data_IF_648439586913
#
_entry.id   IF_648439586913
#
_cell.length_a   1.000
_cell.length_b   1.000
_cell.length_c   1.000
_cell.angle_alpha   90.00
_cell.angle_beta   90.00
_cell.angle_gamma   90.00
#
_symmetry.space_group_name_H-M   'P 1'
#
loop_
_entity.id
_entity.type
_entity.pdbx_description
1 polymer ?
#
# COMPACT_ATOMS: atom_id res chain seq x y z
N UNK A 1 -16.00 -23.53 -4.07
CA UNK A 1 -15.18 -22.83 -5.09
C UNK A 1 -13.51 -23.32 -4.81
N UNK A 2 -12.84 -23.52 -5.67
CA UNK A 2 -11.00 -24.03 -5.68
C UNK A 2 -10.16 -22.87 -5.61
N UNK A 3 -9.71 -23.09 -5.01
CA UNK A 3 -8.84 -21.19 -4.71
C UNK A 3 -7.06 -21.81 -5.60
N UNK A 4 -6.63 -21.50 -6.20
CA UNK A 4 -5.19 -21.95 -6.35
C UNK A 4 -4.17 -20.71 -5.44
N UNK A 5 -3.16 -20.89 -4.64
CA UNK A 5 -2.38 -19.97 -4.13
C UNK A 5 -1.27 -19.80 -4.96
N UNK A 6 -0.85 -19.10 -5.17
CA UNK A 6 0.84 -18.76 -5.34
C UNK A 6 1.31 -17.62 -5.23
N UNK A 7 2.76 -17.39 -4.77
CA UNK A 7 3.82 -16.66 -4.55
C UNK A 7 4.82 -16.43 -5.72
N UNK A 8 4.86 -17.45 -6.97
CA UNK A 8 5.57 -16.93 -7.73
C UNK A 8 5.01 -16.17 -8.94
N UNK A 9 6.03 -15.88 -9.72
CA UNK A 9 5.54 -14.55 -11.03
C UNK A 9 4.60 -15.48 -11.85
N UNK A 10 3.26 -14.82 -12.27
CA UNK A 10 2.30 -15.79 -13.15
C UNK A 10 2.24 -14.81 -14.71
N UNK A 11 2.24 -16.43 -15.09
CA UNK A 11 1.75 -15.84 -16.25
C UNK A 11 0.63 -16.28 -16.93
N UNK A 12 0.53 -15.26 -18.12
CA UNK A 12 -1.08 -15.36 -18.68
C UNK A 12 -1.77 -16.30 -19.28
N UNK A 13 -0.88 -17.93 -19.10
CA UNK A 13 -1.22 -19.23 -20.31
C UNK A 13 -1.99 -19.48 -18.55
N UNK A 14 -1.59 -19.28 -17.56
CA UNK A 14 -2.22 -19.83 -16.41
C UNK A 14 -3.84 -19.62 -15.82
N UNK A 15 -4.05 -18.51 -16.46
CA UNK A 15 -5.61 -17.71 -16.32
C UNK A 15 -6.32 -18.84 -17.23
N UNK A 16 -6.11 -19.62 -18.36
CA UNK A 16 -6.51 -20.31 -19.63
C UNK A 16 -6.44 -21.48 -18.89
N UNK A 17 -5.45 -22.14 -18.31
CA UNK A 17 -4.99 -23.24 -17.72
C UNK A 17 -5.82 -23.32 -16.98
N UNK A 18 -6.18 -23.06 -15.60
CA UNK A 18 -6.96 -23.35 -14.74
C UNK A 18 -8.36 -22.54 -14.59
N UNK A 19 -8.33 -22.13 -15.64
CA UNK A 19 -9.94 -21.55 -15.40
C UNK A 19 -10.06 -20.43 -14.55
N UNK A 20 -9.63 -19.42 -14.39
CA UNK A 20 -9.13 -18.29 -13.31
C UNK A 20 -9.91 -17.82 -13.92
N UNK A 21 -10.91 -17.64 -12.69
CA UNK A 21 -12.02 -16.50 -13.44
C UNK A 21 -12.06 -14.89 -12.29
N UNK A 22 -11.48 -15.39 -11.35
CA UNK A 22 -11.30 -14.09 -10.63
C UNK A 22 -9.50 -13.99 -10.07
N UNK A 23 -8.91 -13.12 -9.60
CA UNK A 23 -7.75 -12.91 -9.23
C UNK A 23 -7.60 -11.84 -8.01
N UNK A 24 -6.82 -12.51 -7.21
CA UNK A 24 -7.11 -11.26 -5.94
C UNK A 24 -5.11 -11.43 -5.50
N UNK A 25 -4.76 -10.14 -5.88
CA UNK A 25 -3.04 -9.64 -5.23
C UNK A 25 -3.02 -9.13 -3.91
N UNK A 26 -2.56 -9.77 -3.01
CA UNK A 26 -2.18 -9.30 -1.95
C UNK A 26 -0.86 -9.75 -1.32
N UNK A 27 -0.23 -8.65 -1.02
CA UNK A 27 1.21 -8.70 -0.58
C UNK A 27 2.17 -8.92 -2.01
N UNK A 28 1.84 -9.52 -2.95
CA UNK A 28 2.18 -9.50 -4.31
C UNK A 28 3.29 -9.10 -5.03
N UNK A 29 4.69 -9.44 -5.25
CA UNK A 29 5.57 -9.00 -5.44
C UNK A 29 6.06 -8.61 -6.71
N UNK A 30 5.39 -9.13 -7.97
CA UNK A 30 5.24 -8.75 -8.84
C UNK A 30 4.50 -8.08 -9.68
N UNK A 31 4.53 -7.63 -11.05
CA UNK A 31 3.78 -6.24 -11.17
C UNK A 31 2.99 -7.50 -12.00
N UNK A 32 1.20 -8.00 -12.24
CA UNK A 32 0.29 -7.95 -12.49
C UNK A 32 0.33 -7.61 -14.00
N UNK A 33 0.78 -8.25 -15.16
CA UNK A 33 0.51 -7.57 -17.01
C UNK A 33 -0.37 -7.56 -17.54
N UNK A 34 -0.45 -6.44 -17.93
CA UNK A 34 -2.10 -5.58 -18.70
C UNK A 34 -2.48 -7.08 -19.57
N UNK A 35 -1.64 -7.88 -20.08
CA UNK A 35 -2.28 -9.49 -21.14
C UNK A 35 -2.92 -10.16 -19.75
N UNK A 36 -2.90 -10.43 -18.42
CA UNK A 36 -3.28 -11.13 -17.65
C UNK A 36 -4.36 -10.31 -17.60
N UNK A 37 -4.58 -9.41 -17.05
CA UNK A 37 -5.64 -8.28 -16.41
C UNK A 37 -6.98 -8.29 -17.82
N UNK A 38 -6.58 -8.21 -19.28
CA UNK A 38 -7.55 -8.52 -20.30
C UNK A 38 -7.99 -9.44 -20.13
N UNK A 39 -7.78 -10.79 -19.65
CA UNK A 39 -8.38 -11.60 -19.34
C UNK A 39 -9.58 -12.14 -18.39
N UNK A 40 -9.32 -10.74 -17.65
CA UNK A 40 -10.04 -10.38 -16.37
C UNK A 40 -10.70 -9.43 -16.12
N UNK A 41 -11.17 -9.01 -16.98
CA UNK A 41 -12.30 -7.52 -16.67
C UNK A 41 -13.18 -7.34 -15.76
N UNK A 42 -12.59 -6.38 -14.66
CA UNK A 42 -13.46 -6.44 -13.19
C UNK A 42 -13.03 -7.00 -12.73
N UNK A 43 -12.33 -8.31 -12.98
CA UNK A 43 -12.74 -9.42 -11.79
C UNK A 43 -10.91 -9.67 -11.38
N UNK A 44 -9.98 -8.65 -11.60
CA UNK A 44 -8.51 -8.73 -10.60
C UNK A 44 -9.08 -7.51 -9.57
N UNK A 45 -8.55 -7.53 -8.18
CA UNK A 45 -8.31 -6.82 -7.30
C UNK A 45 -7.02 -6.44 -6.45
N UNK A 46 -6.51 -5.91 -6.41
CA UNK A 46 -5.36 -5.53 -5.00
C UNK A 46 -5.94 -5.35 -3.89
N UNK A 47 -5.33 -6.30 -2.58
CA UNK A 47 -5.35 -5.39 -1.26
C UNK A 47 -4.12 -4.95 -0.49
N UNK A 48 -4.56 -3.71 -0.87
CA UNK A 48 -3.55 -2.37 -0.55
C UNK A 48 -3.57 -1.85 0.94
N UNK A 49 -2.33 -1.96 1.84
CA UNK A 49 -2.62 -1.51 2.75
C UNK A 49 -1.80 -0.11 3.18
N UNK A 50 -2.66 0.79 2.27
CA UNK A 50 -2.80 2.31 2.72
C UNK A 50 -4.15 2.78 1.90
N UNK A 51 -3.92 4.01 2.22
CA UNK A 51 -5.00 4.89 2.04
C UNK A 51 -5.22 5.48 1.27
N UNK A 52 -5.31 4.73 -0.22
CA UNK A 52 -5.01 5.55 -1.57
C UNK A 52 -5.91 6.38 -1.67
N UNK A 53 -5.00 7.94 -2.58
CA UNK A 53 -4.48 7.46 -3.76
C UNK A 53 -2.59 7.53 -2.66
N UNK A 54 -2.58 7.58 -1.53
CA UNK A 54 -1.40 7.90 -0.99
C UNK A 54 -0.65 6.77 -0.89
N UNK A 55 0.56 6.66 -0.86
CA UNK A 55 1.60 5.58 -0.22
C UNK A 55 1.84 4.16 -1.53
N UNK A 56 1.14 5.11 -3.04
CA UNK A 56 1.37 3.32 -4.28
C UNK A 56 2.53 2.85 -3.77
N UNK A 57 2.78 1.83 -4.46
CA UNK A 57 3.45 0.91 -4.65
C UNK A 57 4.55 0.53 -3.52
N UNK A 58 5.79 0.47 -3.07
CA UNK A 58 6.58 -0.08 -1.70
C UNK A 58 6.04 0.31 -0.58
N UNK A 59 6.41 -0.59 0.44
CA UNK A 59 6.07 -0.20 1.77
C UNK A 59 5.30 1.02 2.39
N UNK A 60 4.10 0.82 1.95
CA UNK A 60 3.02 1.94 2.35
C UNK A 60 2.77 2.17 3.72
N UNK A 61 2.98 1.42 4.91
CA UNK A 61 2.72 1.83 6.14
C UNK A 61 4.18 2.40 6.68
N UNK A 62 5.46 2.36 5.91
CA UNK A 62 6.53 3.25 6.43
C UNK A 62 6.36 4.57 5.83
N UNK A 63 5.68 4.91 4.65
CA UNK A 63 5.14 6.17 3.96
C UNK A 63 4.64 6.71 4.43
N UNK A 64 3.16 5.88 5.03
CA UNK A 64 2.08 7.10 5.64
C UNK A 64 2.67 7.71 6.81
N UNK A 65 3.87 7.19 7.68
CA UNK A 65 4.75 7.92 8.56
C UNK A 65 5.69 8.41 8.44
N UNK A 66 6.11 8.77 7.15
CA UNK A 66 7.62 9.80 6.74
C UNK A 66 6.90 10.58 5.99
N UNK A 67 5.51 10.43 5.37
CA UNK A 67 5.29 11.39 4.82
C UNK A 67 4.05 12.35 5.66
N UNK A 68 3.60 11.84 6.55
CA UNK A 68 2.51 12.39 7.36
C UNK A 68 1.10 12.03 6.40
N UNK A 69 1.06 10.94 5.38
CA UNK A 69 -0.58 10.89 5.24
C UNK A 69 -1.22 9.93 5.65
N UNK A 70 -2.47 9.98 5.12
CA UNK A 70 -3.87 9.29 6.00
C UNK A 70 -3.30 8.29 5.76
N UNK A 71 -3.47 6.98 6.81
CA UNK A 71 -3.37 5.65 7.20
C UNK A 71 -4.31 5.05 7.00
N UNK A 72 -4.17 3.91 6.33
CA UNK A 72 -5.49 2.98 6.62
C UNK A 72 -4.86 1.57 5.11
N UNK A 73 -6.57 1.14 4.63
CA UNK A 73 -6.35 0.38 3.41
C UNK A 73 -7.47 0.24 2.38
N UNK A 74 -6.99 0.03 1.72
CA UNK A 74 -7.99 0.31 0.11
C UNK A 74 -8.08 -1.08 -0.35
N UNK A 75 -9.33 -1.57 -0.81
CA UNK A 75 -9.17 -2.70 -1.90
C UNK A 75 -9.70 -1.79 -3.42
N UNK A 76 -8.96 -2.17 -4.21
CA UNK A 76 -9.13 -1.80 -5.78
C UNK A 76 -8.75 -2.31 -6.67
N UNK A 77 -9.72 -2.20 -8.00
CA UNK A 77 -9.36 -2.99 -9.20
C UNK A 77 -7.87 -2.93 -9.43
N UNK A 78 -7.29 -3.50 -10.53
CA UNK A 78 -5.83 -3.73 -11.15
C UNK A 78 -6.27 -3.33 -11.88
N UNK A 79 -5.56 -1.90 -12.35
CA UNK A 79 -4.66 -1.71 -13.65
C UNK A 79 -3.71 -1.74 -14.57
N UNK A 80 -3.43 -1.27 -15.54
CA UNK A 80 -1.93 -1.15 -15.88
C UNK A 80 -1.12 -0.75 -15.38
N UNK A 81 -1.29 0.89 -14.06
CA UNK A 81 -0.45 1.13 -13.54
C UNK A 81 0.32 0.02 -11.71
N UNK A 82 0.53 1.06 -10.96
CA UNK A 82 0.94 0.49 -9.79
C UNK A 82 -0.09 1.23 -9.05
N UNK A 83 -1.17 0.31 -8.26
CA UNK A 83 -1.91 0.96 -7.29
C UNK A 83 -2.94 1.91 -7.96
N UNK A 84 -3.24 2.14 -8.73
CA UNK A 84 -4.12 3.47 -10.00
C UNK A 84 -5.42 2.93 -10.15
N UNK A 85 -5.38 1.67 -10.09
CA UNK A 85 -7.25 1.35 -10.32
C UNK A 85 -8.21 1.52 -9.21
N UNK A 86 -9.58 1.78 -9.57
CA UNK A 86 -10.54 2.37 -9.47
C UNK A 86 -10.71 2.04 -7.86
N UNK A 87 -11.04 2.51 -6.70
CA UNK A 87 -11.33 2.12 -5.45
C UNK A 87 -12.56 1.29 -5.35
N UNK A 88 -12.48 0.45 -4.96
CA UNK A 88 -13.81 -0.39 -4.18
C UNK A 88 -14.32 -0.20 -3.03
N UNK A 89 -13.60 -0.21 -2.14
CA UNK A 89 -13.40 0.15 -0.57
C UNK A 89 -11.89 0.89 0.40
N UNK A 90 -12.55 1.58 0.89
CA UNK A 90 -11.62 2.02 1.68
C UNK A 90 -11.52 1.70 3.36
N UNK A 91 -10.58 1.94 4.67
CA UNK A 91 -10.79 1.87 5.86
C UNK A 91 -9.60 2.93 6.23
N UNK A 92 -10.00 4.04 6.77
CA UNK A 92 -8.78 4.63 7.65
C UNK A 92 -8.68 4.40 8.68
N UNK A 93 -7.53 4.04 9.31
CA UNK A 93 -6.77 3.35 10.26
C UNK A 93 -6.20 4.82 11.39
N UNK A 94 -6.66 4.69 12.49
CA UNK A 94 -5.94 5.49 13.35
C UNK A 94 -4.77 4.85 14.40
N UNK A 95 -3.72 5.49 14.92
CA UNK A 95 -2.71 4.49 15.61
C UNK A 95 -2.34 5.56 16.94
N UNK A 96 -2.07 4.95 18.01
CA UNK A 96 -1.77 5.30 19.29
C UNK A 96 -0.23 5.60 19.11
N UNK A 97 -0.11 6.48 18.44
CA UNK A 97 2.01 6.07 18.05
C UNK A 97 2.64 6.42 19.02
N UNK A 98 2.60 6.54 20.37
CA UNK A 98 3.51 6.17 21.63
C UNK A 98 3.74 5.24 21.62
N UNK A 99 2.38 3.69 21.56
CA UNK A 99 2.87 2.76 21.99
C UNK A 99 3.35 1.45 20.74
N UNK A 100 3.18 2.69 19.37
CA UNK A 100 3.34 1.77 18.18
C UNK A 100 4.69 1.44 17.46
N UNK A 101 5.11 0.26 17.37
CA UNK A 101 6.07 0.12 15.84
C UNK A 101 5.72 0.09 14.64
N UNK A 102 6.47 0.27 13.48
CA UNK A 102 6.21 -0.07 12.55
C UNK A 102 5.71 -1.70 12.13
N UNK A 103 6.13 -2.63 12.76
CA UNK A 103 5.78 -4.14 13.05
C UNK A 103 4.44 -4.29 13.01
N UNK A 104 3.84 -3.28 14.41
CA UNK A 104 2.13 -3.61 15.18
C UNK A 104 1.74 -2.76 14.37
N UNK A 105 2.04 -1.79 14.04
CA UNK A 105 1.38 -0.53 12.91
C UNK A 105 0.92 -1.90 11.74
N UNK A 106 2.08 -2.70 10.77
CA UNK A 106 1.95 -3.11 9.66
C UNK A 106 0.62 -4.59 9.94
N UNK A 107 0.86 -5.13 11.06
CA UNK A 107 -0.23 -6.19 11.73
C UNK A 107 -1.42 -5.74 11.71
N UNK A 108 -1.46 -4.54 12.06
CA UNK A 108 -2.93 -3.38 12.41
C UNK A 108 -3.87 -3.62 11.15
N UNK A 109 -3.13 -3.24 9.71
CA UNK A 109 -3.70 -2.78 8.60
C UNK A 109 -3.46 -3.99 8.36
N UNK A 110 -2.82 -5.16 8.16
CA UNK A 110 -2.77 -6.43 7.97
C UNK A 110 -4.24 -7.43 8.15
N UNK A 111 -4.51 -7.33 9.65
CA UNK A 111 -6.01 -7.60 9.70
C UNK A 111 -7.29 -6.59 9.61
N UNK A 112 -6.83 -5.27 9.24
CA UNK A 112 -7.92 -4.51 8.75
C UNK A 112 -8.18 -4.58 7.36
N UNK A 113 -7.29 -5.06 6.73
CA UNK A 113 -7.40 -5.47 5.24
C UNK A 113 -8.38 -7.01 4.86
N UNK A 114 -7.71 -7.66 5.70
CA UNK A 114 -8.29 -9.08 5.25
C UNK A 114 -9.81 -9.05 6.05
N UNK A 115 -10.15 -8.49 7.35
CA UNK A 115 -11.56 -7.75 7.49
C UNK A 115 -12.20 -7.39 6.52
N UNK A 116 -11.92 -6.27 6.31
CA UNK A 116 -12.65 -5.14 5.01
C UNK A 116 -13.09 -6.09 3.82
N UNK A 117 -11.97 -7.08 3.71
CA UNK A 117 -11.84 -8.31 2.46
C UNK A 117 -13.47 -9.25 2.88
N UNK A 118 -13.07 -9.61 3.71
CA UNK A 118 -14.12 -10.18 4.25
C UNK A 118 -15.36 -10.20 4.17
N UNK A 119 -15.62 -9.05 4.44
CA UNK A 119 -17.15 -8.65 4.83
C UNK A 119 -17.90 -7.94 3.83
N UNK A 120 -16.80 -7.13 2.72
CA UNK A 120 -16.96 -7.17 1.10
C UNK A 120 -16.87 -8.22 0.19
N UNK A 121 -16.22 -9.74 0.08
CA UNK A 121 -16.13 -10.28 -0.46
C UNK A 121 -17.51 -10.78 -1.47
N UNK A 122 -18.72 -10.82 -0.85
CA UNK A 122 -19.67 -11.09 -1.89
C UNK A 122 -19.90 -10.16 -2.41
N UNK A 123 -20.31 -8.90 -2.76
CA UNK A 123 -20.26 -7.79 -3.30
C UNK A 123 -18.95 -7.90 -4.35
N UNK A 124 -18.09 -7.67 -4.10
CA UNK A 124 -17.25 -8.13 -5.17
C UNK A 124 -17.20 -9.08 -5.97
N UNK A 125 -17.03 -10.56 -5.57
CA UNK A 125 -17.60 -11.60 -6.48
C UNK A 125 -18.23 -11.18 -6.95
N UNK A 126 -19.38 -10.70 -7.40
CA UNK A 126 -20.85 -10.56 -7.61
C UNK A 126 -20.67 -9.34 -8.73
N UNK A 127 -19.50 -8.36 -8.62
CA UNK A 127 -19.61 -7.45 -9.58
C UNK A 127 -20.58 -5.86 -8.91
N UNK A 128 -21.18 -6.42 -7.86
CA UNK A 128 -22.06 -5.26 -7.39
C UNK A 128 -21.81 -4.29 -6.43
N UNK A 129 -20.09 -4.64 -6.27
CA UNK A 129 -19.76 -3.28 -5.57
C UNK A 129 -19.19 -1.77 -6.49
N UNK A 130 -19.44 -0.89 -5.73
CA UNK A 130 -19.18 0.47 -6.15
C UNK A 130 -17.33 0.92 -7.09
N UNK A 131 -17.23 1.29 -7.93
CA UNK A 131 -16.20 1.81 -8.21
C UNK A 131 -15.97 3.65 -8.16
N UNK A 132 -14.66 3.79 -7.58
CA UNK A 132 -15.06 5.54 -7.23
C UNK A 132 -13.44 5.41 -7.69
N UNK A 133 -13.01 6.62 -8.89
CA UNK A 133 -11.61 6.87 -8.96
C UNK A 133 -11.17 7.46 -8.13
N UNK A 134 -9.70 7.16 -7.93
CA UNK A 134 -9.26 8.12 -7.26
C UNK A 134 -9.10 9.54 -7.16
N UNK A 135 -9.02 10.25 -6.36
CA UNK A 135 -9.47 11.46 -6.59
C UNK A 135 -7.35 11.89 -6.10
N UNK A 136 -7.66 13.14 -6.51
CA UNK A 136 -6.09 13.67 -6.42
C UNK A 136 -4.96 13.32 -6.77
N UNK A 137 -3.71 13.62 -6.56
CA UNK A 137 -2.19 13.13 -7.48
C UNK A 137 -1.55 11.84 -6.19
N UNK A 138 -2.01 12.18 -5.50
CA UNK A 138 -1.55 11.06 -4.03
C UNK A 138 -0.05 11.01 -4.21
N UNK A 139 0.92 9.59 -3.36
CA UNK A 139 1.74 9.39 -3.18
C UNK A 139 2.74 8.56 -3.94
N UNK A 140 3.66 8.15 -4.55
CA UNK A 140 4.05 6.84 -4.83
C UNK A 140 5.73 6.68 -4.45
N UNK A 141 5.84 5.50 -3.57
CA UNK A 141 7.73 5.12 -3.39
C UNK A 141 7.57 3.54 -4.21
N UNK A 142 8.92 4.19 -4.56
CA UNK A 142 9.41 2.63 -5.24
C UNK A 142 10.33 1.68 -4.23
N UNK A 143 10.46 0.34 -4.49
CA UNK A 143 11.29 -0.71 -3.36
C UNK A 143 12.68 0.11 -2.64
N UNK A 144 13.93 0.95 -3.54
CA UNK A 144 14.91 0.96 -3.34
C UNK A 144 14.76 2.93 -2.54
N UNK A 145 13.96 3.48 -2.17
CA UNK A 145 13.77 5.05 -1.81
C UNK A 145 13.80 4.49 -0.60
N UNK A 146 13.23 3.60 0.16
CA UNK A 146 13.81 3.11 1.38
C UNK A 146 15.05 2.92 1.91
N UNK A 147 15.89 2.66 0.73
CA UNK A 147 17.10 2.69 0.92
C UNK A 147 17.56 4.06 1.93
N UNK A 148 17.24 4.94 1.79
CA UNK A 148 17.94 6.72 2.21
C UNK A 148 17.46 6.98 3.61
N UNK A 149 16.53 6.18 3.84
CA UNK A 149 15.56 6.08 5.11
C UNK A 149 16.25 4.88 6.58
N UNK A 150 17.63 4.69 6.19
CA UNK A 150 18.29 3.36 6.81
C UNK A 150 18.64 3.84 8.33
N UNK A 151 18.74 4.94 8.44
CA UNK A 151 19.27 5.99 9.35
C UNK A 151 18.55 6.59 10.53
N UNK A 152 17.04 6.23 10.33
CA UNK A 152 15.70 6.03 10.76
C UNK A 152 15.59 5.10 11.60
N UNK A 153 15.76 3.93 10.94
CA UNK A 153 15.65 2.58 11.43
C UNK A 153 16.18 1.57 12.20
N UNK A 154 16.88 2.58 12.96
CA UNK A 154 17.93 1.44 13.81
C UNK A 154 17.53 0.38 14.47
N UNK A 155 16.13 -0.44 14.25
CA UNK A 155 15.81 -1.27 14.84
C UNK A 155 14.69 -2.21 13.92
N UNK A 156 15.44 -1.18 12.44
CA UNK A 156 14.40 -2.16 10.91
C UNK A 156 12.50 -2.00 11.53
N UNK A 157 12.09 -3.07 11.24
CA UNK A 157 10.67 -2.55 11.60
C UNK A 157 10.13 -2.51 13.14
N UNK A 158 11.16 -3.16 13.79
CA UNK A 158 10.66 -2.87 15.39
C UNK A 158 10.63 -1.18 15.45
N UNK A 159 11.41 -0.35 14.63
CA UNK A 159 11.88 1.16 15.32
C UNK A 159 9.72 1.57 15.29
N UNK A 160 9.87 2.33 16.70
CA UNK A 160 8.83 2.80 17.48
C UNK A 160 8.57 4.02 16.49
N UNK A 161 7.19 3.91 16.21
CA UNK A 161 6.38 5.24 15.46
C UNK A 161 6.91 6.63 15.55
N UNK A 162 7.23 6.90 17.34
CA UNK A 162 7.81 8.18 17.64
C UNK A 162 9.00 8.72 17.46
N UNK A 163 10.11 7.04 17.43
CA UNK A 163 11.00 7.44 17.35
C UNK A 163 11.51 7.96 15.39
N UNK A 164 10.89 6.97 14.72
CA UNK A 164 10.58 7.70 13.81
C UNK A 164 10.29 9.06 13.38
N UNK A 165 9.55 9.55 14.03
CA UNK A 165 8.43 10.62 13.75
C UNK A 165 9.93 11.96 14.05
N UNK A 166 10.10 11.76 15.43
CA UNK A 166 11.32 12.77 15.66
C UNK A 166 12.39 12.64 14.74
N UNK A 167 12.85 11.13 14.81
CA UNK A 167 14.23 11.79 13.80
C UNK A 167 13.89 12.23 12.44
N UNK A 168 12.40 12.74 11.75
CA UNK A 168 12.11 12.90 10.65
C UNK A 168 11.80 15.00 11.18
N UNK A 169 11.78 14.74 12.30
CA UNK A 169 11.39 16.47 12.55
C UNK A 169 12.69 17.25 12.76
N UNK A 170 13.91 16.29 13.56
CA UNK A 170 15.29 16.90 13.50
C UNK A 170 15.92 17.25 12.44
N UNK A 171 15.57 15.97 11.17
CA UNK A 171 16.31 16.53 10.14
C UNK A 171 15.19 17.82 9.49
N UNK A 172 14.71 18.08 9.35
CA UNK A 172 13.82 18.88 9.25
C UNK A 172 14.39 20.76 9.80
N UNK A 173 14.59 20.54 10.18
CA UNK A 173 14.56 21.68 11.23
C UNK A 173 16.34 22.08 11.11
N UNK A 174 17.02 20.59 11.20
CA UNK A 174 18.45 21.23 10.66
C UNK A 174 18.98 21.75 9.18
N UNK A 175 18.04 21.28 8.22
CA UNK A 175 18.05 22.13 6.99
C UNK A 175 17.04 23.25 7.02
N UNK A 176 16.57 24.27 7.95
CA UNK A 176 16.02 25.39 7.84
C UNK A 176 17.51 25.91 8.31
N UNK A 177 17.65 25.47 9.24
CA UNK A 177 19.13 26.41 10.12
C UNK A 177 20.11 26.43 9.22
N UNK A 178 20.44 25.24 8.40
CA UNK A 178 21.39 25.11 6.82
C UNK A 178 21.14 26.52 6.00
N UNK A 179 19.99 26.85 5.45
CA UNK A 179 19.63 28.07 4.67
C UNK A 179 19.68 29.39 5.22
N UNK A 180 19.52 29.59 6.54
CA UNK A 180 19.58 30.73 7.38
C UNK A 180 21.08 31.20 7.17
N UNK A 181 21.96 30.48 7.59
CA UNK A 181 23.11 30.45 7.60
C UNK A 181 24.34 31.21 6.16
N UNK A 182 23.67 31.03 4.99
CA UNK A 182 24.27 31.39 3.42
C UNK A 182 23.11 32.57 2.91
N UNK A 183 22.68 33.23 3.58
CA UNK A 183 21.60 34.64 3.04
C UNK A 183 22.56 35.96 3.66
N UNK A 184 23.72 35.69 4.63
CA UNK A 184 24.16 36.83 5.03
C UNK A 184 25.34 36.84 4.67
N UNK A 185 25.79 36.68 3.63
CA UNK A 185 27.14 37.29 2.70
C UNK A 185 27.12 37.63 1.53
#
# INVERSE_FOLDING_TARGET
ESVIHTADNIESTLIKTENIIFLISYGYRYIIHKNILDQLPSRAINLHISYLPWNKGADPNLWSFVDDTPKGVSIHYLDAGIDTGDIIVQQEVQFDTPQETLATTYQQLQMTIQNLFQQNWQSIKTESCPRHPQQGKGSFHKLKDKESLSHWLPNDWNTSVSLLQESIARTADTAKLGTKSNRGK
#
